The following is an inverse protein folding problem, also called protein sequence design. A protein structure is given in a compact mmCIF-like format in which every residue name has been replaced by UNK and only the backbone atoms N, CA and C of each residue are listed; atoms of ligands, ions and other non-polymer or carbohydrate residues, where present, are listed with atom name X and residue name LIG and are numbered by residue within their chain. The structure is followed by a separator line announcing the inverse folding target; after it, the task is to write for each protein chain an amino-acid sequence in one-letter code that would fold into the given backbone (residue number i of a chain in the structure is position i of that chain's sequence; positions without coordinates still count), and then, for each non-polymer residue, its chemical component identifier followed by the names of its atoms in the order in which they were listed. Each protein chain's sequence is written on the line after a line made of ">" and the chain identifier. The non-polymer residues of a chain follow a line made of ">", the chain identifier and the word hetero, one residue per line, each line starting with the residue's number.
data_IF_736694724278
#
_entry.id   IF_736694724278
#
_cell.length_a   1.000
_cell.length_b   1.000
_cell.length_c   1.000
_cell.angle_alpha   90.00
_cell.angle_beta   90.00
_cell.angle_gamma   90.00
#
_symmetry.space_group_name_H-M   'P 1'
#
loop_
_entity.id
_entity.type
_entity.pdbx_description
1 polymer ?
#
# COMPACT_ATOMS: atom_id res chain seq x y z
N UNK A 1 19.50 -1.64 -16.56
CA UNK A 1 19.88 -1.65 -14.96
C UNK A 1 18.47 -2.26 -14.89
N UNK A 2 18.85 -3.34 -13.90
CA UNK A 2 16.96 -3.86 -13.55
C UNK A 2 17.13 -3.07 -12.58
N UNK A 3 15.89 -2.40 -12.28
CA UNK A 3 15.49 -1.30 -11.32
C UNK A 3 15.22 -2.48 -10.29
N UNK A 4 15.25 -1.81 -9.09
CA UNK A 4 14.72 -2.81 -7.84
C UNK A 4 13.58 -2.37 -7.44
N UNK A 5 12.83 -3.83 -7.93
CA UNK A 5 11.06 -3.98 -7.13
C UNK A 5 10.99 -2.94 -6.09
N UNK A 6 9.84 -2.56 -5.92
CA UNK A 6 9.06 -1.43 -4.80
C UNK A 6 8.79 -2.79 -4.19
N UNK A 7 8.89 -2.70 -2.44
CA UNK A 7 7.83 -3.66 -1.75
C UNK A 7 6.64 -3.96 -2.05
N UNK A 8 5.62 -2.61 -2.82
CA UNK A 8 4.14 -2.74 -3.12
C UNK A 8 4.14 -3.40 -4.51
N UNK A 9 5.06 -3.26 -5.22
CA UNK A 9 5.38 -4.06 -6.83
C UNK A 9 5.40 -5.36 -6.65
N UNK A 10 6.70 -6.01 -5.51
CA UNK A 10 6.74 -7.23 -5.53
C UNK A 10 5.32 -8.02 -4.61
N UNK A 11 4.92 -7.27 -3.95
CA UNK A 11 3.41 -7.59 -3.65
C UNK A 11 2.28 -8.16 -4.25
N UNK A 12 2.38 -6.73 -5.98
CA UNK A 12 1.24 -7.08 -6.02
C UNK A 12 1.50 -7.85 -7.42
N UNK A 13 2.87 -8.33 -7.94
CA UNK A 13 3.06 -9.43 -8.28
C UNK A 13 2.97 -10.51 -7.70
N UNK A 14 2.70 -10.91 -6.57
CA UNK A 14 2.60 -12.16 -6.08
C UNK A 14 1.24 -12.64 -5.83
N UNK A 15 0.37 -11.57 -6.13
CA UNK A 15 -0.70 -11.58 -5.83
C UNK A 15 -1.16 -12.34 -7.11
N UNK A 16 -1.00 -11.44 -8.11
CA UNK A 16 -0.99 -11.79 -9.37
C UNK A 16 -0.91 -13.46 -9.99
N UNK A 17 0.11 -13.44 -9.24
CA UNK A 17 0.59 -15.01 -9.57
C UNK A 17 0.02 -15.94 -9.14
N UNK A 18 -0.42 -15.59 -7.66
CA UNK A 18 -1.59 -17.12 -6.70
C UNK A 18 -2.62 -16.79 -7.33
N UNK A 19 -3.87 -15.65 -8.38
CA UNK A 19 -4.37 -16.08 -8.91
C UNK A 19 -4.39 -16.48 -10.07
N UNK A 20 -3.07 -16.90 -10.60
CA UNK A 20 -2.89 -17.31 -11.74
C UNK A 20 -3.51 -16.39 -13.20
N UNK A 21 -3.40 -14.79 -12.92
CA UNK A 21 -3.85 -13.89 -13.72
C UNK A 21 -3.06 -13.99 -14.88
N UNK A 22 -3.34 -14.17 -16.03
CA UNK A 22 -2.66 -14.11 -17.37
C UNK A 22 -2.96 -13.28 -18.15
N UNK A 23 -2.28 -12.01 -18.43
CA UNK A 23 -2.90 -10.99 -19.54
C UNK A 23 -1.60 -10.54 -20.59
N UNK A 24 -2.07 -10.09 -21.62
CA UNK A 24 -1.26 -10.02 -22.67
C UNK A 24 -0.49 -8.58 -21.66
N UNK A 25 1.14 -8.26 -22.05
CA UNK A 25 2.52 -8.08 -21.64
C UNK A 25 1.32 -5.94 -20.90
N UNK A 26 1.05 -5.53 -21.99
CA UNK A 26 0.70 -3.80 -21.65
C UNK A 26 -0.47 -4.07 -20.96
N UNK A 27 -1.69 -5.24 -21.03
CA UNK A 27 -2.83 -5.17 -20.24
C UNK A 27 -2.25 -5.41 -18.82
N UNK A 28 -0.96 -6.37 -18.64
CA UNK A 28 -0.59 -6.89 -17.20
C UNK A 28 0.10 -5.99 -16.43
N UNK A 29 1.19 -4.62 -17.41
CA UNK A 29 1.47 -3.77 -16.41
C UNK A 29 0.46 -2.55 -16.19
N UNK A 30 -0.61 -2.51 -16.89
CA UNK A 30 -1.66 -1.56 -16.97
C UNK A 30 -2.49 -1.75 -15.58
N UNK A 31 -2.82 -3.53 -15.39
CA UNK A 31 -3.65 -4.01 -14.26
C UNK A 31 -2.23 -3.82 -13.07
N UNK A 32 -1.49 -3.97 -13.33
CA UNK A 32 -0.19 -4.19 -12.34
C UNK A 32 -0.49 -2.92 -11.10
N UNK A 33 -0.41 -1.86 -12.18
CA UNK A 33 -0.27 -0.24 -11.57
C UNK A 33 -1.55 -0.27 -10.81
N UNK A 34 -2.53 -0.60 -11.52
CA UNK A 34 -3.78 -0.28 -10.76
C UNK A 34 -3.72 -1.07 -9.71
N UNK A 35 -3.55 -2.33 -9.38
CA UNK A 35 -3.58 -2.93 -8.27
C UNK A 35 -2.52 -2.12 -6.72
N UNK A 36 -1.18 -2.03 -7.76
CA UNK A 36 -0.18 -1.15 -7.04
C UNK A 36 -1.40 0.17 -5.71
N UNK A 37 -1.61 1.23 -6.98
CA UNK A 37 -2.70 1.62 -6.39
C UNK A 37 -3.71 1.39 -5.43
N UNK A 38 -4.35 0.47 -5.62
CA UNK A 38 -5.26 0.21 -4.74
C UNK A 38 -4.71 -0.42 -3.59
N UNK A 39 -3.59 -1.11 -3.50
CA UNK A 39 -2.53 -1.10 -2.15
C UNK A 39 -2.66 0.03 -1.43
N UNK A 40 -1.87 0.66 -2.21
CA UNK A 40 -1.18 1.96 -1.35
C UNK A 40 -2.66 3.05 -1.17
N UNK A 41 -3.64 2.70 -1.80
CA UNK A 41 -4.54 3.59 -1.08
C UNK A 41 -4.93 2.70 0.36
N UNK A 42 -5.00 1.31 0.25
CA UNK A 42 -5.65 0.93 1.12
C UNK A 42 -4.50 0.95 2.91
N UNK A 43 -3.25 0.39 2.25
CA UNK A 43 -2.24 1.38 3.67
C UNK A 43 -2.73 2.71 4.07
N UNK A 44 -2.65 3.56 3.54
CA UNK A 44 -2.71 4.86 3.64
C UNK A 44 -4.11 4.78 4.51
N UNK A 45 -5.31 4.37 4.45
CA UNK A 45 -6.37 4.14 4.91
C UNK A 45 -5.88 3.32 6.63
N UNK A 46 -5.53 2.47 6.68
CA UNK A 46 -5.24 1.85 7.52
C UNK A 46 -4.24 2.75 8.65
N UNK A 47 -3.39 3.07 7.85
CA UNK A 47 -2.10 3.99 8.57
C UNK A 47 -3.11 5.27 9.15
N UNK A 48 -3.72 5.88 8.74
CA UNK A 48 -4.18 7.32 8.99
C UNK A 48 -5.63 6.95 10.25
N UNK A 49 -6.21 5.65 10.08
CA UNK A 49 -7.25 5.02 10.80
C UNK A 49 -6.49 4.85 12.69
N UNK A 50 -4.64 4.02 12.46
CA UNK A 50 -4.51 3.87 13.76
C UNK A 50 -3.90 4.89 14.06
N UNK A 51 -3.74 6.35 13.35
CA UNK A 51 -3.45 7.89 14.44
C UNK A 51 -4.11 7.71 15.42
N UNK A 52 -3.88 8.39 16.43
CA UNK A 52 -4.61 9.14 17.49
C UNK A 52 -4.93 10.57 17.00
N UNK A 53 -5.96 11.49 17.88
CA UNK A 53 -6.21 12.56 17.54
C UNK A 53 -5.52 13.85 16.99
N UNK A 54 -3.64 13.36 17.61
CA UNK A 54 -3.24 14.18 17.92
C UNK A 54 -2.06 13.96 16.42
N UNK A 55 -1.92 12.63 16.11
CA UNK A 55 -1.22 12.30 15.10
C UNK A 55 -2.23 12.54 13.37
N UNK A 56 -3.35 12.91 14.14
CA UNK A 56 -4.21 12.64 12.60
C UNK A 56 -4.21 14.76 12.59
N UNK A 57 -4.42 15.34 13.48
CA UNK A 57 -3.90 17.10 13.28
C UNK A 57 -2.31 17.30 12.77
N UNK A 58 -1.57 16.60 13.28
CA UNK A 58 0.36 16.65 12.48
C UNK A 58 -0.04 15.81 10.79
N UNK A 59 -0.86 14.54 10.39
CA UNK A 59 -0.79 14.47 9.37
C UNK A 59 -1.55 14.87 8.80
N UNK A 60 -2.43 15.77 8.89
CA UNK A 60 -3.26 17.16 8.52
C UNK A 60 -1.76 18.47 7.68
N UNK A 61 -1.05 18.69 9.10
CA UNK A 61 -0.36 19.71 8.35
C UNK A 61 0.66 19.48 7.62
N UNK A 62 1.50 17.86 7.82
CA UNK A 62 1.77 17.56 6.95
C UNK A 62 1.72 17.30 5.37
N UNK A 63 0.43 17.16 5.25
CA UNK A 63 -0.04 17.27 3.58
C UNK A 63 -0.53 18.68 2.99
N UNK A 64 -0.47 19.19 3.62
CA UNK A 64 -0.36 21.16 3.85
C UNK A 64 1.36 21.42 2.98
N UNK A 65 1.92 20.86 3.38
CA UNK A 65 3.46 21.25 2.73
C UNK A 65 3.49 20.80 1.29
N UNK A 66 2.59 20.05 0.81
CA UNK A 66 2.79 19.49 -0.37
C UNK A 66 3.71 18.67 -1.12
N UNK A 67 3.40 17.68 0.50
CA UNK A 67 4.52 16.41 0.22
C UNK A 67 3.16 15.24 -0.63
N UNK A 68 4.24 14.46 -1.16
CA UNK A 68 3.96 13.26 -2.01
C UNK A 68 3.12 12.63 -0.91
N UNK A 69 1.63 11.98 -0.35
CA UNK A 69 1.27 11.14 -0.08
C UNK A 69 1.64 9.58 -0.18
N UNK A 70 2.72 9.14 -0.95
CA UNK A 70 3.13 7.96 -1.09
C UNK A 70 4.68 8.11 -0.84
N UNK A 71 5.07 9.19 -0.36
CA UNK A 71 6.28 9.45 -0.99
C UNK A 71 7.39 9.06 0.86
N UNK A 72 8.69 8.72 0.92
CA UNK A 72 9.42 8.29 2.14
C UNK A 72 9.12 9.21 3.38
N UNK A 73 8.60 9.96 3.49
CA UNK A 73 8.85 11.36 4.60
C UNK A 73 7.24 10.52 4.93
N UNK A 74 6.15 10.53 4.19
CA UNK A 74 4.65 10.11 4.89
C UNK A 74 4.66 8.98 5.54
N UNK A 75 5.83 8.04 4.77
CA UNK A 75 6.23 6.83 5.46
C UNK A 75 6.70 6.53 6.92
N UNK A 76 7.71 7.18 6.89
CA UNK A 76 8.42 7.61 7.89
C UNK A 76 7.77 8.20 9.30
N UNK A 77 6.91 8.84 9.13
CA UNK A 77 5.72 9.76 9.67
C UNK A 77 4.62 8.79 10.41
N UNK A 78 4.44 8.09 9.38
CA UNK A 78 3.31 6.77 9.70
C UNK A 78 4.35 5.83 10.88
N UNK A 79 5.21 5.29 10.45
CA UNK A 79 6.21 4.63 11.20
C UNK A 79 6.42 4.85 12.85
N UNK A 80 6.59 6.49 12.84
CA UNK A 80 7.22 7.09 14.13
C UNK A 80 6.13 7.30 14.93
N UNK A 81 4.61 7.26 14.70
CA UNK A 81 4.06 7.87 15.29
C UNK A 81 2.92 6.80 15.86
N UNK A 82 2.79 5.62 14.80
CA UNK A 82 1.69 4.28 14.99
C UNK A 82 2.78 3.47 15.74
N UNK A 83 2.47 2.79 17.23
CA UNK A 83 2.95 1.95 17.93
C UNK A 83 2.45 0.71 16.72
N UNK A 84 3.56 -0.30 16.53
CA UNK A 84 3.49 -1.36 16.05
C UNK A 84 3.49 -1.19 14.33
N UNK A 85 3.53 0.00 13.66
CA UNK A 85 3.20 0.15 12.50
C UNK A 85 3.35 -0.76 11.22
N UNK A 86 4.49 -1.75 11.59
CA UNK A 86 4.88 -2.73 10.87
C UNK A 86 3.48 -4.07 10.79
N UNK A 87 3.26 -4.17 12.07
CA UNK A 87 2.18 -5.19 11.90
C UNK A 87 0.60 -4.78 11.77
N UNK A 88 0.33 -3.61 11.71
CA UNK A 88 -1.00 -2.91 11.22
C UNK A 88 -0.75 -3.04 9.49
N UNK A 89 0.45 -2.47 9.24
CA UNK A 89 0.76 -3.24 7.80
C UNK A 89 0.54 -4.22 7.48
N UNK A 90 1.18 -5.22 7.78
CA UNK A 90 1.41 -6.81 7.69
C UNK A 90 -0.52 -7.07 7.71
N UNK A 91 -1.12 -7.04 8.59
CA UNK A 91 -2.50 -7.11 8.89
C UNK A 91 -3.44 -6.54 7.46
N UNK A 92 -3.29 -5.28 7.14
CA UNK A 92 -3.84 -4.96 5.69
C UNK A 92 -3.46 -5.86 4.68
N UNK A 93 -2.00 -6.35 4.74
CA UNK A 93 -1.79 -6.74 3.86
C UNK A 93 -1.94 -8.68 3.63
N UNK A 94 -2.20 -9.26 4.77
CA UNK A 94 -2.86 -10.09 4.70
C UNK A 94 -4.56 -10.30 4.75
N UNK A 95 -5.02 -9.05 4.84
CA UNK A 95 -6.66 -8.54 4.52
C UNK A 95 -6.89 -9.16 3.51
N UNK A 96 -5.97 -7.70 2.64
CA UNK A 96 -6.10 -7.71 1.23
C UNK A 96 -6.16 -8.92 0.40
N UNK A 97 -4.74 -9.40 0.71
CA UNK A 97 -4.56 -10.76 -0.03
C UNK A 97 -6.16 -11.73 -0.20
N UNK A 98 -6.31 -11.76 1.41
CA UNK A 98 -7.77 -12.74 1.55
C UNK A 98 -8.56 -12.14 0.76
N UNK A 99 -8.92 -10.88 0.76
CA UNK A 99 -9.66 -10.18 0.02
C UNK A 99 -9.93 -10.83 -1.40
N UNK A 100 -8.95 -10.41 -1.87
CA UNK A 100 -8.53 -10.40 -3.17
C UNK A 100 -8.53 -11.69 -3.94
N UNK A 101 -8.37 -12.73 -3.51
CA UNK A 101 -8.38 -14.14 -3.69
C UNK A 101 -9.81 -14.30 -3.71
N UNK A 102 -10.35 -14.28 -2.69
CA UNK A 102 -11.41 -14.91 -2.50
C UNK A 102 -12.95 -13.91 -3.27
N UNK A 103 -12.48 -12.72 -3.79
CA UNK A 103 -13.37 -12.10 -5.28
C UNK A 103 -13.21 -12.89 -6.37
N UNK A 104 -12.12 -13.48 -6.72
CA UNK A 104 -11.98 -14.57 -7.53
C UNK A 104 -12.65 -15.68 -8.37
N UNK A 105 -13.41 -15.83 -7.05
CA UNK A 105 -14.11 -17.35 -6.41
C UNK A 105 -15.76 -17.19 -6.77
#
# INVERSE_FOLDING_TARGET
>A
MTEEKTPIEAFADSLIQQANITLPEEELELYKNKLMEQIQRRLGLVSVDALDDKGLADYEKLLGENIDPNGPKVQEFFSSRIKNYEEVIKKALDTFSAEFISALK
#
